data_IF_948126717145
#
_entry.id   IF_948126717145
#
_cell.length_a   1.000
_cell.length_b   1.000
_cell.length_c   1.000
_cell.angle_alpha   90.00
_cell.angle_beta   90.00
_cell.angle_gamma   90.00
#
_symmetry.space_group_name_H-M   'P 1'
#
loop_
_entity.id
_entity.type
_entity.pdbx_description
1 polymer ?
#
# COMPACT_ATOMS: atom_id res chain seq x y z
N UNK A 1 -6.96 9.06 -17.71
CA UNK A 1 -6.75 9.27 -16.35
C UNK A 1 -4.91 9.62 -16.23
N UNK A 2 -4.24 9.37 -17.06
CA UNK A 2 -2.39 9.65 -16.84
C UNK A 2 -2.45 11.12 -16.97
N UNK A 3 -3.20 11.95 -18.01
CA UNK A 3 -3.15 13.40 -17.69
C UNK A 3 -2.42 14.00 -15.96
N UNK A 4 -3.87 13.79 -15.34
CA UNK A 4 -3.96 13.67 -13.97
C UNK A 4 -2.67 13.79 -12.88
N UNK A 5 -1.64 12.61 -13.24
CA UNK A 5 -0.91 12.04 -12.69
C UNK A 5 0.30 13.26 -12.40
N UNK A 6 0.37 13.94 -13.36
CA UNK A 6 1.17 15.37 -14.11
C UNK A 6 0.78 16.19 -13.01
N UNK A 7 0.17 16.45 -11.76
CA UNK A 7 -0.47 17.49 -10.99
C UNK A 7 0.15 17.01 -10.00
N UNK A 8 0.73 15.70 -9.36
CA UNK A 8 0.84 15.19 -7.96
C UNK A 8 2.66 15.79 -8.15
N UNK A 9 2.67 16.36 -6.68
CA UNK A 9 3.84 16.58 -6.18
C UNK A 9 5.52 16.32 -6.12
N UNK A 10 6.50 15.98 -6.60
CA UNK A 10 7.47 15.17 -6.61
C UNK A 10 7.59 14.50 -5.20
N UNK A 11 7.31 15.36 -4.13
CA UNK A 11 7.25 14.79 -2.57
C UNK A 11 5.90 13.56 -2.47
N UNK A 12 4.94 13.56 -3.02
CA UNK A 12 4.09 12.55 -3.46
C UNK A 12 4.12 11.53 -4.09
N UNK A 13 4.91 11.72 -4.92
CA UNK A 13 5.70 10.94 -5.63
C UNK A 13 6.67 9.74 -5.22
N UNK A 14 7.90 10.42 -4.03
CA UNK A 14 8.42 9.57 -3.43
C UNK A 14 7.71 8.77 -2.50
N UNK A 15 6.57 9.40 -1.86
CA UNK A 15 5.92 8.69 -0.77
C UNK A 15 5.02 7.33 -1.81
N UNK A 16 4.71 7.27 -2.97
CA UNK A 16 4.12 6.81 -3.48
C UNK A 16 5.45 5.37 -4.29
N UNK A 17 6.14 5.82 -4.17
CA UNK A 17 7.07 4.90 -4.62
C UNK A 17 7.77 4.11 -3.51
N UNK A 18 8.13 4.79 -2.41
CA UNK A 18 8.18 3.95 -1.16
C UNK A 18 6.72 3.02 -0.40
N UNK A 19 6.03 3.48 -0.46
CA UNK A 19 4.98 2.62 -0.40
C UNK A 19 4.98 1.66 -0.85
N UNK A 20 4.80 1.48 -2.84
CA UNK A 20 5.08 0.23 -3.45
C UNK A 20 6.09 -0.35 -3.02
N UNK A 21 7.18 0.09 -2.49
CA UNK A 21 8.71 -0.87 -2.06
C UNK A 21 8.16 -1.28 -0.76
N UNK A 22 7.41 -0.38 0.05
CA UNK A 22 7.31 -1.55 1.32
C UNK A 22 5.99 -2.82 0.75
N UNK A 23 5.09 -2.20 -0.07
CA UNK A 23 4.43 -3.02 -0.62
C UNK A 23 5.07 -4.41 -1.05
N UNK A 24 5.96 -4.12 -2.19
CA UNK A 24 6.86 -5.43 -2.41
C UNK A 24 7.54 -6.60 -1.55
N UNK A 25 7.90 -5.61 -0.26
CA UNK A 25 8.18 -6.21 0.87
C UNK A 25 7.46 -6.86 2.25
N UNK A 26 6.32 -6.41 2.15
CA UNK A 26 5.04 -7.08 2.41
C UNK A 26 4.32 -8.58 2.20
N UNK A 27 4.70 -8.44 0.61
CA UNK A 27 4.54 -9.61 -0.33
C UNK A 27 5.82 -10.83 -0.15
N UNK A 28 6.73 -10.21 0.18
CA UNK A 28 8.24 -11.06 0.30
C UNK A 28 7.67 -11.83 1.75
N UNK A 29 7.37 -11.08 2.43
CA UNK A 29 6.92 -11.53 3.87
C UNK A 29 6.15 -13.33 4.03
N UNK A 30 4.70 -12.04 3.46
CA UNK A 30 3.56 -13.58 3.12
C UNK A 30 4.22 -15.07 2.41
N UNK A 31 4.93 -14.50 1.56
CA UNK A 31 5.31 -15.60 0.90
C UNK A 31 6.67 -16.65 1.73
N UNK A 32 6.79 -16.09 2.74
CA UNK A 32 7.83 -16.62 3.55
C UNK A 32 6.77 -17.61 4.28
N UNK A 33 6.00 -17.29 5.00
CA UNK A 33 4.98 -17.90 5.57
C UNK A 33 4.54 -19.32 4.92
N UNK A 34 4.09 -19.52 3.88
CA UNK A 34 3.91 -21.06 3.49
C UNK A 34 5.45 -21.49 3.13
N UNK A 35 6.56 -21.53 2.59
CA UNK A 35 8.24 -21.66 3.09
C UNK A 35 8.06 -22.29 4.82
N UNK A 36 7.69 -21.53 5.76
CA UNK A 36 8.21 -22.24 6.76
C UNK A 36 7.39 -23.42 6.83
N UNK A 37 5.66 -23.31 6.70
CA UNK A 37 4.87 -24.55 6.42
C UNK A 37 5.24 -25.71 5.60
N UNK A 38 6.28 -25.17 4.66
CA UNK A 38 6.61 -26.35 4.13
C UNK A 38 7.79 -27.49 4.82
N UNK A 39 8.39 -26.95 5.72
CA UNK A 39 9.38 -26.44 6.45
C UNK A 39 9.16 -27.93 7.78
N UNK A 40 7.59 -27.38 8.44
CA UNK A 40 6.96 -28.08 9.31
C UNK A 40 6.88 -29.11 9.05
N UNK A 41 5.87 -29.37 7.73
CA UNK A 41 5.42 -30.30 7.08
C UNK A 41 6.90 -31.66 6.81
N UNK A 42 7.72 -31.24 6.42
CA UNK A 42 8.85 -31.93 6.61
C UNK A 42 9.52 -32.54 7.78
N UNK A 43 9.35 -31.51 8.68
CA UNK A 43 9.38 -32.45 10.09
C UNK A 43 8.66 -33.11 10.47
N UNK A 44 7.36 -33.35 10.64
CA UNK A 44 6.12 -33.75 10.76
C UNK A 44 6.40 -34.88 10.19
N UNK A 45 6.81 -35.07 8.71
CA UNK A 45 6.80 -36.37 8.18
C UNK A 45 7.98 -37.40 8.64
N UNK A 46 9.27 -36.88 8.89
CA UNK A 46 10.15 -37.16 9.64
C UNK A 46 9.98 -37.66 11.00
N UNK A 47 10.16 -39.14 11.23
CA UNK A 47 9.86 -39.96 12.60
C UNK A 47 10.78 -39.10 13.92
N UNK A 48 11.40 -38.03 14.06
CA UNK A 48 12.57 -37.98 14.72
C UNK A 48 12.51 -36.31 15.77
N UNK A 49 11.59 -35.44 14.85
CA UNK A 49 11.64 -33.90 15.38
C UNK A 49 10.73 -33.88 16.66
N UNK A 50 11.64 -33.71 17.97
CA UNK A 50 11.53 -33.37 19.46
C UNK A 50 10.33 -31.75 19.18
N UNK A 51 9.10 -32.38 19.59
CA UNK A 51 7.92 -30.86 19.73
C UNK A 51 8.62 -29.36 20.01
N UNK A 52 9.35 -29.81 20.52
CA UNK A 52 10.65 -28.11 20.27
C UNK A 52 10.76 -27.56 19.44
N UNK A 53 11.12 -27.96 18.34
CA UNK A 53 11.29 -27.65 17.26
C UNK A 53 10.42 -27.24 16.44
N UNK A 54 8.83 -27.85 16.45
CA UNK A 54 7.58 -27.29 15.83
C UNK A 54 7.12 -25.98 16.48
N UNK A 55 7.49 -26.02 18.25
CA UNK A 55 6.69 -24.93 19.03
C UNK A 55 7.49 -23.36 18.74
N UNK A 56 9.18 -23.81 18.79
CA UNK A 56 10.00 -22.39 18.52
C UNK A 56 9.93 -21.81 16.48
N UNK A 57 9.57 -23.08 15.43
CA UNK A 57 9.16 -22.64 14.24
C UNK A 57 7.48 -21.82 14.09
N UNK A 58 6.50 -22.44 14.65
CA UNK A 58 5.70 -21.66 14.81
C UNK A 58 5.52 -20.25 16.02
N UNK A 59 6.80 -20.31 16.68
CA UNK A 59 7.12 -18.45 17.09
C UNK A 59 7.19 -17.77 16.08
N UNK A 60 8.37 -18.34 15.33
CA UNK A 60 8.50 -17.85 14.38
C UNK A 60 7.94 -16.97 13.08
N UNK A 61 6.85 -17.61 12.87
CA UNK A 61 6.02 -17.70 11.83
C UNK A 61 4.61 -16.74 12.99
N UNK A 62 4.36 -16.90 13.56
CA UNK A 62 3.72 -15.71 14.77
C UNK A 62 4.65 -14.17 14.83
N UNK A 63 5.48 -14.84 15.11
CA UNK A 63 6.32 -13.44 14.70
C UNK A 63 6.65 -12.22 13.55
N UNK A 64 6.69 -13.66 12.05
CA UNK A 64 6.52 -12.90 11.00
C UNK A 64 4.93 -12.30 10.19
N UNK A 65 4.19 -13.15 11.44
CA UNK A 65 2.64 -12.64 10.69
C UNK A 65 2.23 -10.95 11.24
N UNK A 66 2.75 -11.18 12.91
CA UNK A 66 3.03 -9.71 13.34
C UNK A 66 3.34 -8.74 12.77
N UNK A 67 5.27 -8.97 12.06
CA UNK A 67 5.75 -8.32 11.07
C UNK A 67 5.10 -7.94 10.21
N UNK A 68 4.11 -8.97 9.37
CA UNK A 68 3.58 -8.44 8.04
C UNK A 68 2.28 -7.23 8.22
N UNK A 69 1.85 -7.77 9.69
CA UNK A 69 0.42 -6.53 9.96
C UNK A 69 1.16 -5.67 10.10
N UNK A 70 2.48 -5.07 11.07
CA UNK A 70 2.77 -4.23 11.12
C UNK A 70 3.04 -3.07 9.69
N UNK A 71 3.82 -3.73 9.15
CA UNK A 71 4.14 -3.44 7.28
C UNK A 71 2.97 -2.94 6.74
N UNK A 72 1.88 -3.77 6.61
CA UNK A 72 0.03 -3.71 6.35
C UNK A 72 -0.35 -2.30 6.47
N UNK A 73 0.42 -1.69 8.28
CA UNK A 73 -0.92 -0.84 8.38
C UNK A 73 0.01 0.37 7.58
N UNK A 74 1.56 0.63 8.16
CA UNK A 74 2.08 1.59 7.24
C UNK A 74 1.86 1.74 6.04
N UNK A 75 1.33 0.93 5.27
CA UNK A 75 1.20 1.05 3.92
C UNK A 75 -0.26 1.81 3.36
N UNK A 76 -1.13 1.66 4.53
CA UNK A 76 -2.31 1.79 4.07
C UNK A 76 -2.18 3.07 4.55
N UNK A 77 -1.79 3.57 5.43
CA UNK A 77 -1.53 4.87 6.30
C UNK A 77 -1.05 6.22 4.99
N UNK A 78 0.09 5.74 4.22
CA UNK A 78 1.03 6.05 3.44
C UNK A 78 -0.57 6.06 1.91
N UNK A 79 -0.22 5.28 1.75
CA UNK A 79 -1.25 4.79 0.76
C UNK A 79 -2.66 6.27 0.61
N UNK A 80 -2.92 6.11 1.94
CA UNK A 80 -4.29 6.47 1.87
C UNK A 80 -3.53 8.15 2.06
N UNK A 81 -2.58 8.98 3.11
CA UNK A 81 -2.16 10.02 2.49
C UNK A 81 -1.61 10.33 1.26
N UNK A 82 -1.02 9.49 0.73
CA UNK A 82 -0.97 9.73 -1.04
C UNK A 82 -2.58 10.44 -1.79
N UNK A 83 -2.91 9.49 -1.61
CA UNK A 83 -4.23 9.59 -2.02
C UNK A 83 -4.98 10.75 -1.75
N UNK A 84 -5.23 11.24 -0.18
CA UNK A 84 -5.77 12.06 0.11
C UNK A 84 -5.41 13.50 -0.23
N UNK A 85 -4.31 13.82 -0.27
CA UNK A 85 -3.14 15.21 -1.03
C UNK A 85 -3.53 14.96 -2.28
N UNK A 86 -3.53 14.40 -2.77
CA UNK A 86 -3.78 14.11 -4.41
C UNK A 86 -5.08 14.80 -4.68
N UNK A 87 -6.29 14.26 -3.72
CA UNK A 87 -7.64 14.56 -4.07
C UNK A 87 -8.01 15.77 -4.02
N UNK A 88 -7.20 16.66 -2.42
CA UNK A 88 -7.19 18.01 -2.77
C UNK A 88 -6.88 18.93 -3.14
N UNK A 89 -5.33 18.34 -4.00
CA UNK A 89 -4.88 19.00 -4.96
C UNK A 89 -5.94 19.25 -5.96
N UNK A 90 -6.52 17.87 -6.75
CA UNK A 90 -7.50 18.23 -7.60
C UNK A 90 -8.75 18.95 -7.79
N UNK A 91 -9.19 19.10 -6.46
CA UNK A 91 -10.12 19.75 -6.35
C UNK A 91 -10.13 21.23 -6.13
N UNK A 92 -8.54 21.79 -5.35
CA UNK A 92 -8.67 22.90 -5.48
C UNK A 92 -8.00 23.84 -7.28
N UNK A 93 -7.20 22.77 -7.83
CA UNK A 93 -7.03 23.12 -9.15
C UNK A 93 -8.18 23.19 -9.63
N UNK A 94 -9.91 22.18 -9.60
CA UNK A 94 -10.55 22.11 -10.59
C UNK A 94 -11.64 23.29 -9.91
N UNK A 95 -11.67 23.83 -8.70
CA UNK A 95 -12.54 25.36 -8.33
C UNK A 95 -11.58 26.18 -8.89
N UNK A 96 -9.97 26.24 -9.07
CA UNK A 96 -9.78 27.73 -9.66
C UNK A 96 -9.69 27.50 -11.08
N UNK A 97 -10.10 26.34 -11.80
CA UNK A 97 -10.11 26.84 -13.29
C UNK A 97 -12.02 27.29 -13.47
N UNK A 98 -12.77 26.59 -12.27
CA UNK A 98 -14.30 26.92 -12.62
C UNK A 98 -14.27 28.61 -12.35
N UNK A 99 -13.53 28.98 -11.38
CA UNK A 99 -13.93 30.66 -10.83
C UNK A 99 -12.32 31.48 -11.85
N UNK A 100 -11.74 31.00 -12.32
CA UNK A 100 -11.59 31.59 -13.76
C UNK A 100 -11.84 32.07 -14.70
N UNK A 101 -13.36 31.47 -14.58
CA UNK A 101 -14.03 31.26 -16.25
C UNK A 101 -14.91 33.07 -16.45
N UNK A 102 -14.68 33.59 -17.38
CA UNK A 102 -15.08 34.84 -17.61
C UNK A 102 -16.81 35.05 -18.08
N UNK A 103 -17.31 35.59 -18.12
CA UNK A 103 -18.65 35.52 -18.16
C UNK A 103 -19.23 35.55 -19.81
N UNK A 104 -18.61 35.43 -20.43
CA UNK A 104 -18.27 34.71 -22.04
C UNK A 104 -18.62 33.47 -21.92
N UNK A 105 -17.48 32.45 -21.14
CA UNK A 105 -16.91 31.71 -20.86
C UNK A 105 -17.81 30.61 -20.32
N UNK A 106 -18.59 31.56 -19.19
CA UNK A 106 -19.57 30.90 -18.44
C UNK A 106 -20.91 30.84 -19.69
N UNK A 107 -21.44 31.62 -20.04
CA UNK A 107 -22.19 31.35 -21.22
C UNK A 107 -22.45 30.12 -22.17
N UNK A 108 -20.96 29.58 -22.43
CA UNK A 108 -20.54 28.23 -23.36
C UNK A 108 -20.83 27.43 -22.36
N UNK A 109 -21.12 27.05 -21.29
CA UNK A 109 -21.59 25.94 -20.33
C UNK A 109 -22.90 25.96 -19.64
N UNK A 110 -23.63 24.62 -20.26
CA UNK A 110 -25.01 24.91 -20.20
C UNK A 110 -25.23 24.75 -18.24
N UNK A 111 -25.79 25.89 -17.55
CA UNK A 111 -26.00 25.50 -15.89
C UNK A 111 -27.05 24.98 -16.02
N UNK A 112 -27.71 23.81 -16.64
CA UNK A 112 -28.86 22.95 -16.40
C UNK A 112 -28.47 21.74 -16.62
#
# INVERSE_FOLDING_TARGET
>A
MIKTFKYMRRQDWLLAFLASLLTILRVYFELKIPEFMKRVTELIMTDGSTLREIWTTGGWMLLSAFGNLAVMIVVAVLSARVGACFATRLRTLQFDRVSSFSMEEINGFSTA
#
